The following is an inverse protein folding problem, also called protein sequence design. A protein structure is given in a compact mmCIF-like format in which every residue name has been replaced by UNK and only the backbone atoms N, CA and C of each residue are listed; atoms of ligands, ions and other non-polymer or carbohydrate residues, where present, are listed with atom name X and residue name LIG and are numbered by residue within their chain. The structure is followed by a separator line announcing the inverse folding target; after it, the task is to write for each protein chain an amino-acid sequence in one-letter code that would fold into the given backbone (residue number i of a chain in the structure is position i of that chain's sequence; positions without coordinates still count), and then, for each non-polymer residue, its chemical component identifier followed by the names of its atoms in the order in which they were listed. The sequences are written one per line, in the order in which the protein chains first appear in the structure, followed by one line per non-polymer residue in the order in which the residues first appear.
data_IF_822404268978
#
_entry.id   IF_822404268978
#
_cell.length_a   1.000
_cell.length_b   1.000
_cell.length_c   1.000
_cell.angle_alpha   90.00
_cell.angle_beta   90.00
_cell.angle_gamma   90.00
#
_symmetry.space_group_name_H-M   'P 1'
#
loop_
_entity.id
_entity.type
_entity.pdbx_description
1 polymer ?
#
# COMPACT_ATOMS: atom_id res chain seq x y z
N UNK A 1 27.25 6.86 7.18
CA UNK A 1 26.47 7.76 8.13
C UNK A 1 25.08 8.10 7.67
N UNK A 2 24.03 7.66 8.34
CA UNK A 2 22.70 7.76 8.14
C UNK A 2 21.94 9.12 7.12
N UNK A 3 21.66 9.25 6.18
CA UNK A 3 21.31 10.37 5.58
C UNK A 3 20.21 10.04 5.16
N UNK A 4 19.58 8.93 4.86
CA UNK A 4 17.53 8.75 4.92
C UNK A 4 17.23 8.34 6.38
N UNK A 5 15.79 7.89 6.31
CA UNK A 5 15.56 6.51 7.13
C UNK A 5 13.80 6.38 7.11
N UNK A 6 13.69 5.63 6.15
CA UNK A 6 12.61 4.67 5.88
C UNK A 6 11.64 4.24 6.94
N UNK A 7 10.63 4.56 7.55
CA UNK A 7 9.54 4.58 8.19
C UNK A 7 8.20 3.28 7.68
N UNK A 8 7.69 2.50 7.79
CA UNK A 8 6.64 1.75 7.71
C UNK A 8 6.09 2.62 8.89
N UNK A 9 4.46 2.55 8.28
CA UNK A 9 3.39 3.44 9.32
C UNK A 9 2.98 2.35 10.13
N UNK A 10 2.41 1.21 9.94
CA UNK A 10 1.37 0.32 10.89
C UNK A 10 2.00 -0.28 11.38
N UNK A 11 2.49 -0.67 12.71
CA UNK A 11 2.82 -1.22 13.79
C UNK A 11 4.37 -0.98 13.99
N UNK A 12 5.01 0.41 13.01
CA UNK A 12 6.36 0.92 13.71
C UNK A 12 5.74 2.28 13.63
N UNK A 13 5.68 3.24 13.20
CA UNK A 13 6.17 4.61 13.01
C UNK A 13 4.35 5.05 13.60
N UNK A 14 2.99 4.42 13.36
CA UNK A 14 2.13 4.78 13.80
C UNK A 14 1.92 4.35 15.00
N UNK A 15 0.63 4.76 16.39
CA UNK A 15 -0.19 3.75 17.28
C UNK A 15 -0.90 3.54 16.61
N UNK A 16 -1.96 2.55 17.36
CA UNK A 16 -3.00 1.43 16.61
C UNK A 16 -3.99 2.29 16.54
N UNK A 17 -4.45 3.58 16.53
CA UNK A 17 -5.34 4.71 16.59
C UNK A 17 -4.75 5.26 15.51
N UNK A 18 -3.64 4.93 14.55
CA UNK A 18 -3.26 5.51 13.63
C UNK A 18 -2.61 7.17 13.61
N UNK A 19 -2.54 7.21 15.10
CA UNK A 19 -2.23 8.56 15.33
C UNK A 19 -0.46 8.54 15.71
N UNK A 20 0.69 9.80 15.33
CA UNK A 20 1.71 9.97 16.23
C UNK A 20 2.20 9.74 18.05
N UNK A 21 2.67 9.49 18.28
CA UNK A 21 3.06 9.68 19.91
C UNK A 21 3.81 10.53 19.88
N UNK A 22 4.02 11.56 20.81
CA UNK A 22 5.05 12.58 21.27
C UNK A 22 6.26 12.04 21.37
N UNK A 23 6.40 11.34 21.32
CA UNK A 23 7.66 10.99 21.56
C UNK A 23 8.26 10.55 19.99
N UNK A 24 7.34 9.92 19.45
CA UNK A 24 7.88 9.46 17.50
C UNK A 24 7.82 11.10 17.14
N UNK A 25 6.87 11.80 17.33
CA UNK A 25 6.84 13.83 16.68
C UNK A 25 8.12 14.18 16.91
N UNK A 26 8.94 14.06 18.23
CA UNK A 26 10.17 14.51 18.58
C UNK A 26 11.52 14.21 18.01
N UNK A 27 11.12 12.65 18.02
CA UNK A 27 12.31 11.53 17.02
C UNK A 27 12.59 12.44 15.33
N UNK A 28 11.24 12.47 15.31
CA UNK A 28 11.26 12.86 13.41
C UNK A 28 11.54 14.09 13.70
N UNK A 29 11.51 15.10 14.29
CA UNK A 29 12.07 16.53 14.27
C UNK A 29 13.40 16.68 14.74
N UNK A 30 13.63 15.33 15.53
CA UNK A 30 15.23 16.18 15.79
C UNK A 30 16.07 15.42 14.59
N UNK A 31 15.21 14.19 13.82
CA UNK A 31 16.64 13.37 12.57
C UNK A 31 16.38 14.50 11.56
N UNK A 32 15.41 14.91 11.32
CA UNK A 32 14.79 16.28 10.08
C UNK A 32 16.06 17.38 10.67
N UNK A 33 15.90 17.81 11.89
CA UNK A 33 17.00 18.94 12.25
C UNK A 33 18.56 18.32 12.01
N UNK A 34 18.77 17.31 12.12
CA UNK A 34 19.98 16.73 11.75
C UNK A 34 20.39 16.71 10.11
N UNK A 35 19.24 17.20 9.26
CA UNK A 35 19.43 17.10 8.02
C UNK A 35 19.24 15.35 7.28
N UNK A 36 18.83 14.51 8.03
CA UNK A 36 18.29 13.12 7.36
C UNK A 36 16.95 13.53 6.93
N UNK A 37 17.33 12.79 6.00
CA UNK A 37 15.59 12.39 4.80
C UNK A 37 15.14 11.72 5.30
N UNK A 38 13.73 12.43 5.94
CA UNK A 38 12.29 10.90 6.16
C UNK A 38 11.82 10.50 4.48
N UNK A 39 11.15 9.53 5.02
CA UNK A 39 10.35 8.84 4.25
C UNK A 39 9.40 7.81 4.72
N UNK A 40 8.10 8.32 4.75
CA UNK A 40 7.24 6.79 4.63
C UNK A 40 7.31 6.02 3.67
N UNK A 41 6.93 4.66 4.42
CA UNK A 41 6.77 3.39 3.52
C UNK A 41 5.56 2.61 3.67
N UNK A 42 4.46 2.60 3.17
CA UNK A 42 3.53 2.03 3.66
C UNK A 42 2.51 0.82 2.37
N UNK A 43 1.52 0.52 2.91
CA UNK A 43 1.18 -0.69 2.38
C UNK A 43 -1.10 0.63 1.91
N UNK A 44 -0.45 1.05 2.41
CA UNK A 44 -1.63 2.60 2.13
C UNK A 44 -1.86 3.15 1.24
N UNK A 45 -2.52 3.38 0.49
CA UNK A 45 -2.38 4.43 -0.92
C UNK A 45 -2.69 6.05 -0.38
N UNK A 46 -2.44 6.91 -1.15
CA UNK A 46 -1.64 7.84 -0.77
C UNK A 46 -2.73 9.15 0.04
N UNK A 47 -4.13 8.57 -0.93
CA UNK A 47 -5.22 9.54 -0.35
C UNK A 47 -5.15 8.85 1.46
N UNK A 48 -5.28 7.02 1.96
CA UNK A 48 -5.35 6.66 2.73
C UNK A 48 -4.32 7.23 3.93
N UNK A 49 -3.08 7.60 3.68
CA UNK A 49 -2.49 8.20 4.87
C UNK A 49 -3.00 9.32 5.55
N UNK A 50 -2.48 9.24 6.73
CA UNK A 50 -2.58 10.28 7.53
C UNK A 50 -2.59 11.61 7.48
N UNK A 51 -3.10 12.61 7.86
CA UNK A 51 -3.43 13.96 6.96
C UNK A 51 -1.70 14.50 7.86
N UNK A 52 -1.44 14.23 9.43
CA UNK A 52 -0.40 14.76 10.07
C UNK A 52 0.60 13.92 9.56
N UNK A 53 1.12 12.95 8.81
CA UNK A 53 1.86 12.65 8.22
C UNK A 53 2.17 12.76 7.14
N UNK A 54 1.21 13.65 6.04
CA UNK A 54 1.51 14.25 4.91
C UNK A 54 1.66 15.21 4.87
N UNK A 55 1.34 16.00 6.26
CA UNK A 55 1.93 17.67 6.36
C UNK A 55 2.66 17.79 7.42
N UNK A 56 3.26 16.78 8.09
CA UNK A 56 5.00 16.71 8.90
C UNK A 56 5.69 17.36 7.97
N UNK A 57 6.25 18.35 9.00
CA UNK A 57 7.14 19.71 8.36
C UNK A 57 8.72 18.44 8.11
N UNK A 58 9.14 18.50 7.15
CA UNK A 58 10.37 17.84 6.90
C UNK A 58 10.46 16.17 6.47
N UNK A 59 8.91 15.65 6.85
CA UNK A 59 8.83 14.26 5.88
C UNK A 59 8.89 14.59 4.42
N UNK A 60 9.23 14.01 3.37
CA UNK A 60 9.65 14.57 2.20
C UNK A 60 9.22 13.87 1.25
N UNK A 61 8.86 12.19 1.11
CA UNK A 61 8.55 11.52 0.35
C UNK A 61 7.59 10.50 0.78
N UNK A 62 6.48 9.97 0.26
CA UNK A 62 5.94 9.02 0.62
C UNK A 62 6.04 7.75 -0.54
N UNK A 63 6.44 6.55 0.10
CA UNK A 63 6.44 5.38 -0.74
C UNK A 63 5.23 4.72 -0.38
N UNK A 64 3.95 4.08 -1.76
CA UNK A 64 2.56 3.84 -1.36
C UNK A 64 2.11 3.07 -2.17
N UNK A 65 1.27 2.38 -1.66
CA UNK A 65 0.46 1.10 -2.53
C UNK A 65 1.32 -0.09 -2.43
N UNK A 66 2.70 -0.57 -0.98
CA UNK A 66 2.96 -1.62 -1.44
C UNK A 66 4.42 -1.57 -2.15
N UNK A 67 4.84 0.25 -2.30
CA UNK A 67 6.02 0.42 -3.75
C UNK A 67 5.13 1.04 -4.56
N UNK A 68 4.10 0.93 -5.06
CA UNK A 68 3.70 0.81 -6.90
C UNK A 68 3.56 2.05 -6.87
N UNK A 69 3.71 3.40 -5.56
CA UNK A 69 3.80 4.57 -6.20
C UNK A 69 4.64 5.20 -5.32
N UNK A 70 5.60 6.53 -5.96
CA UNK A 70 6.54 7.33 -4.99
C UNK A 70 5.79 8.43 -4.66
N UNK A 71 5.73 9.31 -4.46
CA UNK A 71 5.24 10.96 -4.50
C UNK A 71 5.74 11.69 -3.34
N UNK A 72 6.31 13.28 -3.74
CA UNK A 72 6.65 14.06 -3.27
C UNK A 72 5.45 14.58 -1.77
N UNK A 73 5.75 15.05 -0.75
CA UNK A 73 5.45 15.31 0.13
C UNK A 73 5.08 17.05 0.43
N UNK A 74 4.61 17.68 0.68
CA UNK A 74 3.29 17.49 1.20
C UNK A 74 2.19 17.89 0.11
N UNK A 75 2.76 17.46 -1.48
CA UNK A 75 1.80 18.48 -2.48
C UNK A 75 1.14 17.29 -2.99
N UNK A 76 2.11 15.37 -3.04
CA UNK A 76 1.47 14.45 -3.31
C UNK A 76 1.83 14.42 -4.72
N UNK A 77 2.68 15.34 -4.91
CA UNK A 77 3.50 14.86 -6.90
C UNK A 77 3.94 13.82 -7.11
N UNK A 78 3.93 12.98 -7.81
CA UNK A 78 3.65 11.67 -8.30
C UNK A 78 5.29 11.97 -8.55
N UNK A 79 6.48 10.96 -8.34
CA UNK A 79 7.25 10.77 -8.55
C UNK A 79 8.07 9.33 -9.71
N UNK A 80 7.17 8.52 -8.92
CA UNK A 80 7.33 7.71 -10.17
C UNK A 80 5.82 6.32 -9.73
N UNK A 81 5.57 5.24 -10.38
CA UNK A 81 4.46 4.37 -10.25
C UNK A 81 4.85 3.67 -11.29
N UNK A 82 4.21 2.45 -11.01
CA UNK A 82 4.23 0.94 -11.41
C UNK A 82 2.74 0.75 -11.31
N UNK A 83 2.02 0.54 -12.48
CA UNK A 83 1.00 0.21 -13.21
C UNK A 83 0.69 -1.42 -12.75
N UNK A 84 -0.32 -2.01 -12.89
CA UNK A 84 -0.28 -3.36 -13.00
C UNK A 84 -0.31 -4.04 -14.62
N UNK A 85 0.44 -4.93 -14.90
CA UNK A 85 -0.06 -5.20 -16.17
C UNK A 85 -1.21 -5.44 -16.39
N UNK A 86 -1.85 -5.33 -17.31
CA UNK A 86 -3.24 -5.11 -18.17
C UNK A 86 -3.86 -6.70 -17.88
N UNK A 87 -2.98 -7.58 -18.79
CA UNK A 87 -2.91 -9.10 -18.69
C UNK A 87 -3.43 -9.90 -16.77
N UNK A 88 -2.59 -9.69 -15.78
CA UNK A 88 -2.91 -9.68 -14.75
C UNK A 88 -4.18 -9.23 -14.14
N UNK A 89 -4.61 -8.06 -14.45
CA UNK A 89 -6.01 -7.79 -13.87
C UNK A 89 -6.72 -8.51 -14.98
N UNK A 90 -7.13 -8.85 -15.98
CA UNK A 90 -7.90 -9.77 -16.71
C UNK A 90 -7.88 -11.06 -16.11
N UNK A 91 -6.94 -11.67 -15.79
CA UNK A 91 -6.56 -13.02 -15.31
C UNK A 91 -7.17 -12.76 -13.78
N UNK A 92 -6.98 -12.22 -13.21
CA UNK A 92 -7.48 -11.73 -11.63
C UNK A 92 -9.21 -11.92 -11.65
N UNK A 93 -9.96 -11.12 -12.59
CA UNK A 93 -11.44 -11.02 -12.63
C UNK A 93 -11.34 -12.24 -13.18
N UNK A 94 -10.83 -13.31 -14.50
CA UNK A 94 -11.29 -14.70 -14.79
C UNK A 94 -11.12 -15.76 -13.33
N UNK A 95 -10.40 -15.20 -12.07
CA UNK A 95 -10.20 -16.23 -11.26
C UNK A 95 -11.25 -16.28 -10.47
N UNK A 96 -11.49 -14.75 -10.36
CA UNK A 96 -12.92 -14.48 -8.96
C UNK A 96 -14.42 -14.91 -9.84
N UNK A 97 -14.35 -15.29 -11.26
CA UNK A 97 -15.45 -15.31 -11.90
C UNK A 97 -15.60 -16.72 -11.49
N UNK A 98 -14.32 -17.40 -11.57
CA UNK A 98 -14.53 -18.59 -11.43
C UNK A 98 -14.67 -19.80 -9.68
N UNK A 99 -13.84 -18.51 -8.70
CA UNK A 99 -14.18 -19.03 -7.58
C UNK A 99 -14.80 -18.38 -6.60
N UNK A 100 -15.47 -17.12 -7.29
CA UNK A 100 -16.51 -16.37 -5.90
C UNK A 100 -15.91 -16.00 -4.90
N UNK A 101 -15.12 -16.47 -4.28
CA UNK A 101 -14.88 -16.50 -2.56
C UNK A 101 -14.16 -15.57 -2.12
N UNK A 102 -13.60 -14.45 -2.90
CA UNK A 102 -13.07 -12.74 -2.81
C UNK A 102 -13.37 -12.25 -3.53
N UNK A 103 -13.59 -10.97 -2.94
CA UNK A 103 -13.86 -9.54 -3.72
C UNK A 103 -12.36 -9.01 -4.17
N UNK A 104 -12.51 -8.07 -4.93
CA UNK A 104 -11.65 -7.24 -5.65
C UNK A 104 -11.85 -5.80 -4.64
N UNK A 105 -10.65 -5.32 -4.06
CA UNK A 105 -10.80 -3.40 -4.19
C UNK A 105 -8.99 -3.21 -5.29
N UNK A 106 -9.53 -1.98 -5.76
CA UNK A 106 -8.30 -1.19 -6.70
C UNK A 106 -7.68 0.11 -6.14
N UNK A 107 -6.09 0.29 -6.72
CA UNK A 107 -6.18 1.31 -6.44
C UNK A 107 -5.99 2.22 -7.37
N UNK A 108 -6.10 3.34 -7.38
CA UNK A 108 -5.82 4.09 -8.98
C UNK A 108 -5.30 5.51 -8.43
N UNK A 109 -3.95 6.00 -9.25
CA UNK A 109 -3.73 7.55 -9.11
C UNK A 109 -3.42 7.63 -7.33
N UNK A 110 -3.25 6.37 -6.49
CA UNK A 110 -2.92 6.70 -5.29
C UNK A 110 -4.92 6.68 -4.19
N UNK A 111 -6.15 6.72 -5.19
CA UNK A 111 -6.75 6.22 -4.34
C UNK A 111 -7.55 4.95 -4.44
N UNK A 112 -7.64 4.14 -3.23
CA UNK A 112 -8.50 3.22 -3.80
C UNK A 112 -10.14 2.73 -3.53
N UNK A 113 -10.92 2.29 -4.74
CA UNK A 113 -11.96 1.95 -4.77
C UNK A 113 -12.64 0.30 -4.23
N UNK A 114 -13.38 0.25 -3.75
CA UNK A 114 -13.86 -0.93 -3.24
C UNK A 114 -15.63 -1.21 -3.79
N UNK A 115 -16.02 -2.88 -4.02
CA UNK A 115 -17.53 -2.82 -4.18
C UNK A 115 -18.29 -2.22 -2.84
N UNK A 116 -19.70 -1.69 -3.70
CA UNK A 116 -20.15 -0.54 -2.89
C UNK A 116 -20.76 -1.25 -1.94
N UNK A 117 -21.57 -3.12 -2.15
CA UNK A 117 -21.72 -4.24 -1.21
C UNK A 117 -21.10 -3.92 -0.18
N UNK A 118 -19.76 -4.32 0.02
CA UNK A 118 -18.76 -4.22 1.04
C UNK A 118 -18.70 -3.39 1.84
N UNK A 119 -18.56 -2.00 1.14
CA UNK A 119 -18.51 -0.68 2.32
C UNK A 119 -19.78 -0.30 2.68
N UNK A 120 -21.03 -1.05 2.02
CA UNK A 120 -22.68 -1.14 2.79
C UNK A 120 -22.60 -1.95 3.84
N UNK A 121 -21.85 -2.97 3.78
CA UNK A 121 -22.03 -4.22 4.62
C UNK A 121 -20.75 -5.46 5.22
N UNK A 122 -19.88 -4.64 5.94
CA UNK A 122 -18.57 -5.09 5.79
C UNK A 122 -18.57 -6.02 6.78
N UNK A 123 -19.39 -6.00 8.16
CA UNK A 123 -19.34 -7.10 8.70
C UNK A 123 -19.65 -8.32 8.00
N UNK A 124 -21.02 -8.38 7.04
CA UNK A 124 -20.96 -9.72 6.26
C UNK A 124 -19.14 -10.51 5.98
N UNK A 125 -18.20 -9.49 5.87
CA UNK A 125 -16.87 -9.95 5.46
C UNK A 125 -15.66 -9.78 6.67
N UNK A 126 -16.30 -10.09 7.70
CA UNK A 126 -15.59 -10.08 9.35
C UNK A 126 -15.34 -8.92 9.34
N UNK A 127 -15.12 -7.45 8.91
CA UNK A 127 -14.52 -6.87 9.95
C UNK A 127 -14.78 -6.16 10.51
N UNK A 128 -14.01 -5.50 11.61
CA UNK A 128 -13.98 -4.88 12.59
C UNK A 128 -14.48 -3.65 12.46
N UNK A 129 -15.22 -3.16 13.73
CA UNK A 129 -15.70 -2.15 13.92
C UNK A 129 -14.80 -0.68 13.32
N UNK A 130 -13.41 -0.64 13.78
CA UNK A 130 -12.49 0.15 13.74
C UNK A 130 -12.40 0.47 11.86
N UNK A 131 -12.14 -0.91 11.65
CA UNK A 131 -11.81 -0.93 10.42
C UNK A 131 -12.92 -0.60 9.07
N UNK A 132 -14.18 -1.17 9.91
CA UNK A 132 -15.26 -0.35 8.91
C UNK A 132 -15.53 1.04 8.86
N UNK A 133 -14.85 1.98 10.03
CA UNK A 133 -14.97 3.62 9.79
C UNK A 133 -13.51 3.86 9.23
N UNK A 134 -12.51 3.11 8.82
CA UNK A 134 -11.41 3.25 8.19
C UNK A 134 -11.87 3.24 6.50
N UNK A 135 -12.74 1.98 5.90
CA UNK A 135 -12.79 1.61 4.94
C UNK A 135 -13.56 2.43 4.23
N UNK A 136 -14.78 3.09 4.66
CA UNK A 136 -15.78 4.46 4.38
C UNK A 136 -14.44 5.65 4.20
N UNK A 137 -13.95 5.76 5.47
CA UNK A 137 -13.23 6.73 4.97
C UNK A 137 -12.03 7.39 3.94
N UNK A 138 -11.77 5.86 3.55
CA UNK A 138 -10.70 6.24 2.64
C UNK A 138 -11.11 5.20 0.75
N UNK A 139 -11.93 4.34 0.86
CA UNK A 139 -12.58 4.14 -0.31
C UNK A 139 -13.59 4.72 -1.16
N UNK A 140 -13.56 4.45 -2.33
CA UNK A 140 -14.83 5.22 -3.03
C UNK A 140 -15.83 4.07 -3.22
N UNK A 141 -16.77 4.15 -3.29
CA UNK A 141 -17.60 3.13 -3.58
C UNK A 141 -17.94 2.77 -4.98
N UNK A 142 -17.55 1.42 -5.73
CA UNK A 142 -18.01 1.19 -6.93
C UNK A 142 -19.09 0.07 -7.39
N UNK A 143 -20.34 0.47 -7.82
CA UNK A 143 -21.14 -0.42 -7.91
C UNK A 143 -20.95 -1.79 -9.15
N UNK A 144 -20.29 -1.65 -9.71
CA UNK A 144 -19.91 -3.04 -10.50
C UNK A 144 -18.31 -2.75 -10.47
N UNK A 145 -17.57 -3.84 -10.01
CA UNK A 145 -15.96 -3.74 -9.73
C UNK A 145 -15.76 -4.53 -11.20
N UNK A 146 -16.69 -5.13 -11.73
CA UNK A 146 -15.53 -5.89 -12.87
C UNK A 146 -15.79 -4.75 -14.16
N UNK A 147 -16.55 -3.97 -14.26
CA UNK A 147 -16.54 -3.40 -15.37
C UNK A 147 -15.74 -1.96 -14.72
N UNK A 148 -15.57 -1.48 -13.92
CA UNK A 148 -14.60 -0.97 -13.28
C UNK A 148 -13.24 -0.76 -13.40
N UNK A 149 -12.97 -2.12 -13.57
CA UNK A 149 -11.79 -2.59 -13.64
C UNK A 149 -10.99 -2.68 -14.98
N UNK A 150 -12.45 -3.34 -15.73
CA UNK A 150 -12.12 -3.24 -17.34
C UNK A 150 -11.96 -2.51 -18.23
N UNK A 151 -12.82 -1.08 -17.43
CA UNK A 151 -12.44 0.35 -17.63
C UNK A 151 -11.26 1.41 -17.51
N UNK A 152 -10.40 1.14 -16.66
CA UNK A 152 -9.17 1.38 -15.85
C UNK A 152 -8.36 0.41 -15.84
N UNK A 153 -8.35 -0.75 -16.78
CA UNK A 153 -7.19 -2.02 -17.27
C UNK A 153 -6.05 -1.30 -16.83
N UNK A 154 -5.86 -0.07 -17.37
CA UNK A 154 -4.01 0.90 -17.96
C UNK A 154 -3.56 1.61 -16.62
N UNK A 155 -4.76 1.47 -15.64
CA UNK A 155 -4.33 2.90 -14.59
C UNK A 155 -4.35 2.18 -13.35
N UNK A 156 -4.17 1.02 -12.62
CA UNK A 156 -4.28 -0.12 -11.89
C UNK A 156 -2.75 -0.07 -10.87
N UNK A 157 -3.10 0.81 -9.88
CA UNK A 157 -1.29 0.58 -9.09
C UNK A 157 -1.27 -0.34 -8.17
N UNK A 158 -2.72 -1.20 -7.46
CA UNK A 158 -2.50 -2.37 -6.77
C UNK A 158 -3.97 -3.23 -6.95
N UNK A 159 -4.02 -4.05 -6.78
CA UNK A 159 -5.16 -4.57 -6.28
C UNK A 159 -5.25 -5.40 -5.02
N UNK A 160 -6.48 -5.18 -4.11
CA UNK A 160 -6.12 -6.24 -2.84
C UNK A 160 -7.39 -7.31 -2.72
N UNK A 161 -7.40 -8.40 -2.81
CA UNK A 161 -8.11 -9.35 -3.19
C UNK A 161 -8.42 -9.59 -1.35
N UNK A 162 -9.54 -9.49 -0.97
CA UNK A 162 -10.85 -9.08 0.49
C UNK A 162 -10.90 -10.65 0.84
N UNK A 163 -10.33 -11.61 1.43
CA UNK A 163 -10.77 -13.15 1.77
C UNK A 163 -11.28 -13.40 2.85
N UNK A 164 -12.37 -13.22 3.17
CA UNK A 164 -13.03 -13.68 4.76
C UNK A 164 -12.34 -14.79 4.78
N UNK A 165 -12.15 -16.00 4.69
CA UNK A 165 -11.37 -17.41 5.24
C UNK A 165 -9.93 -17.02 5.32
N UNK A 166 -9.28 -17.09 6.64
CA UNK A 166 -7.65 -17.20 5.96
C UNK A 166 -7.37 -18.40 5.51
N UNK A 167 -7.81 -19.67 5.62
CA UNK A 167 -7.39 -20.52 5.13
C UNK A 167 -7.53 -20.47 3.28
N UNK A 168 -8.44 -20.09 2.95
CA UNK A 168 -8.79 -19.74 1.41
C UNK A 168 -7.67 -18.35 0.65
N UNK A 169 -7.24 -17.50 1.98
CA UNK A 169 -6.26 -16.60 1.59
C UNK A 169 -5.38 -17.16 0.86
N UNK A 170 -4.77 -18.00 1.63
CA UNK A 170 -2.87 -18.40 1.64
C UNK A 170 -3.44 -19.60 0.37
N UNK A 171 -4.09 -20.13 0.39
CA UNK A 171 -4.44 -20.98 -1.09
C UNK A 171 -4.59 -20.14 -2.65
N UNK A 172 -5.18 -18.61 -1.98
CA UNK A 172 -5.29 -18.12 -3.54
C UNK A 172 -4.13 -17.21 -3.58
N UNK A 173 -3.61 -16.94 -2.59
CA UNK A 173 -1.80 -16.45 -2.39
C UNK A 173 -1.34 -17.29 -3.02
N UNK A 174 -1.06 -18.44 -3.34
CA UNK A 174 -0.10 -19.22 -3.87
C UNK A 174 -0.61 -19.41 -5.29
N UNK A 175 -1.85 -19.52 -5.39
CA UNK A 175 -2.45 -20.06 -6.89
C UNK A 175 -2.24 -18.50 -7.70
N UNK A 176 -2.87 -17.33 -7.26
CA UNK A 176 -2.11 -15.87 -7.78
C UNK A 176 -0.66 -15.81 -8.29
N UNK A 177 0.39 -16.64 -7.08
CA UNK A 177 1.80 -16.17 -7.71
C UNK A 177 1.85 -17.35 -8.61
N UNK A 178 1.34 -18.08 -8.94
CA UNK A 178 1.46 -19.52 -9.67
C UNK A 178 1.26 -19.25 -10.70
N UNK A 179 -0.26 -18.57 -11.14
CA UNK A 179 -0.52 -18.12 -12.55
C UNK A 179 -0.45 -17.08 -13.41
N UNK A 180 -0.39 -16.07 -12.40
CA UNK A 180 -0.20 -14.67 -12.48
C UNK A 180 1.11 -13.78 -12.61
N UNK A 181 2.08 -13.82 -14.00
CA UNK A 181 2.88 -12.83 -14.51
C UNK A 181 3.10 -11.78 -14.15
N UNK A 182 4.62 -11.46 -13.68
CA UNK A 182 4.85 -9.99 -13.48
C UNK A 182 4.37 -9.00 -12.38
N UNK A 183 3.55 -9.82 -11.65
CA UNK A 183 3.66 -9.35 -10.14
C UNK A 183 3.99 -9.56 -9.23
N UNK A 184 3.67 -8.85 -8.30
CA UNK A 184 4.44 -8.80 -6.88
C UNK A 184 3.10 -9.00 -5.86
N UNK A 185 3.49 -9.84 -5.38
CA UNK A 185 2.37 -10.42 -4.37
C UNK A 185 2.94 -10.80 -2.15
N UNK A 186 2.07 -9.64 -2.11
CA UNK A 186 2.10 -9.65 -0.38
C UNK A 186 0.90 -9.86 0.42
N UNK A 187 1.08 -9.59 1.50
CA UNK A 187 -0.22 -9.54 2.99
C UNK A 187 0.41 -8.94 4.07
N UNK A 188 -0.61 -7.76 4.51
CA UNK A 188 -0.08 -7.08 5.20
C UNK A 188 -0.96 -7.39 6.66
N UNK A 189 -2.49 -8.21 6.35
CA UNK A 189 -3.28 -8.19 7.18
C UNK A 189 -3.71 -9.74 7.18
N UNK A 190 -4.56 -10.86 8.19
CA UNK A 190 -5.01 -12.00 8.10
C UNK A 190 -6.63 -12.30 6.52
N UNK A 191 -7.00 -11.01 6.06
CA UNK A 191 -7.48 -11.17 5.37
C UNK A 191 -7.36 -10.93 3.62
N UNK A 192 -6.44 -10.51 4.01
CA UNK A 192 -5.76 -9.58 2.27
C UNK A 192 -4.99 -10.19 1.88
N UNK A 193 -5.14 -10.47 0.14
CA UNK A 193 -3.91 -10.78 -0.79
C UNK A 193 -3.57 -9.41 -1.58
N UNK A 194 -2.31 -8.88 -1.63
CA UNK A 194 -2.18 -7.44 -1.69
C UNK A 194 -1.17 -7.82 -3.32
N UNK A 195 -1.70 -7.55 -4.34
CA UNK A 195 -1.00 -7.13 -5.79
C UNK A 195 -0.70 -6.15 -6.55
N UNK A 196 0.59 -6.10 -6.49
CA UNK A 196 1.22 -4.79 -7.08
C UNK A 196 1.99 -5.25 -8.59
N UNK A 197 2.75 -4.54 -9.26
CA UNK A 197 3.79 -5.04 -10.32
C UNK A 197 4.60 -5.79 -10.19
N UNK A 198 5.29 -6.47 -10.85
CA UNK A 198 6.68 -7.14 -10.04
C UNK A 198 7.74 -6.23 -9.91
N UNK A 199 7.77 -5.33 -10.30
CA UNK A 199 8.77 -4.05 -10.03
C UNK A 199 8.31 -3.40 -9.08
N UNK A 200 7.53 -3.35 -7.89
CA UNK A 200 7.23 -2.33 -6.99
C UNK A 200 7.51 -3.35 -6.08
N UNK A 201 7.10 -2.95 -4.57
CA UNK A 201 7.63 -2.86 -3.54
C UNK A 201 8.53 -1.82 -2.95
N UNK A 202 8.20 -1.72 -1.35
CA UNK A 202 8.97 -0.63 -0.68
C UNK A 202 10.44 -0.74 -0.82
N UNK A 203 11.02 -1.30 -1.09
CA UNK A 203 12.85 -1.49 -1.28
C UNK A 203 13.06 -1.03 -2.64
N UNK A 204 12.12 -0.98 -3.60
CA UNK A 204 12.29 -0.63 -5.02
C UNK A 204 11.48 0.84 -4.98
N UNK A 205 10.96 1.48 -4.14
CA UNK A 205 10.53 2.64 -4.18
C UNK A 205 11.73 3.35 -3.03
N UNK A 206 12.12 2.67 -2.51
CA UNK A 206 13.51 3.31 -1.72
C UNK A 206 14.37 3.35 -2.72
N UNK A 207 14.56 2.14 -3.63
CA UNK A 207 15.95 2.37 -4.36
C UNK A 207 15.64 3.55 -5.53
N UNK A 208 14.94 3.85 -5.78
CA UNK A 208 13.93 4.96 -6.84
C UNK A 208 14.51 6.28 -5.87
N UNK A 209 14.06 5.99 -5.02
CA UNK A 209 14.73 7.19 -4.37
C UNK A 209 16.02 7.71 -3.78
N UNK A 210 16.71 6.92 -3.55
CA UNK A 210 18.40 6.62 -3.53
C UNK A 210 18.62 6.91 -4.86
N UNK A 211 18.31 6.70 -6.22
CA UNK A 211 18.99 7.43 -7.29
C UNK A 211 18.37 8.46 -7.27
N UNK A 212 17.20 8.95 -6.93
CA UNK A 212 17.06 10.89 -7.39
C UNK A 212 17.24 11.25 -5.95
N UNK A 213 17.86 10.87 -5.17
CA UNK A 213 18.53 12.14 -4.21
C UNK A 213 20.02 11.65 -4.13
N UNK A 214 20.72 11.02 -4.78
CA UNK A 214 21.97 10.43 -4.87
C UNK A 214 22.39 10.14 -3.40
N UNK A 215 21.35 9.47 -2.58
CA UNK A 215 21.86 9.02 -0.97
C UNK A 215 22.14 7.44 -1.30
N UNK A 216 23.17 7.25 -1.29
CA UNK A 216 23.53 5.23 -1.68
C UNK A 216 22.73 4.85 -0.64
N UNK A 217 22.63 3.73 -0.61
CA UNK A 217 21.80 2.48 -0.01
C UNK A 217 22.19 2.26 1.34
N UNK A 218 23.77 2.00 1.74
CA UNK A 218 24.58 1.92 3.00
C UNK A 218 24.34 3.07 4.07
N UNK A 219 23.39 3.98 3.68
CA UNK A 219 23.26 5.52 4.25
C UNK A 219 21.56 5.60 4.40
N UNK A 220 20.97 4.45 3.82
CA UNK A 220 19.62 4.26 4.24
C UNK A 220 19.02 3.65 5.56
N UNK A 221 18.59 3.84 6.53
CA UNK A 221 18.07 2.83 7.73
C UNK A 221 16.35 2.90 7.60
N UNK A 222 16.33 1.53 7.61
CA UNK A 222 14.91 0.98 7.29
C UNK A 222 13.78 0.58 8.80
N UNK A 223 12.66 0.84 8.83
CA UNK A 223 12.56 0.39 9.82
C UNK A 223 10.80 -0.37 9.76
N UNK A 224 10.74 -1.61 9.97
CA UNK A 224 8.96 -2.31 9.65
C UNK A 224 9.14 -2.80 10.68
N UNK A 225 7.67 -3.76 10.21
CA UNK A 225 7.67 -5.02 11.35
C UNK A 225 6.38 -6.20 10.29
N UNK A 226 6.31 -5.98 9.00
CA UNK A 226 5.99 -7.07 8.16
C UNK A 226 7.19 -7.55 6.99
N UNK A 227 6.04 -8.54 6.57
CA UNK A 227 6.95 -9.38 5.31
C UNK A 227 7.53 -8.42 4.06
N UNK A 228 6.48 -7.59 4.05
CA UNK A 228 6.66 -6.34 2.81
C UNK A 228 7.65 -5.57 3.08
N UNK A 229 8.29 -5.01 4.62
CA UNK A 229 9.28 -4.46 4.87
C UNK A 229 10.74 -5.66 4.66
N UNK A 230 10.71 -6.58 4.73
CA UNK A 230 11.62 -7.99 4.31
C UNK A 230 12.74 -7.36 3.22
N UNK A 231 12.50 -6.78 2.42
CA UNK A 231 13.24 -6.93 1.23
C UNK A 231 13.84 -5.40 1.11
N UNK A 232 13.63 -4.42 2.63
CA UNK A 232 14.26 -3.22 2.22
C UNK A 232 15.62 -3.18 3.34
N UNK A 233 15.59 -4.38 4.16
CA UNK A 233 16.99 -4.32 4.94
C UNK A 233 18.33 -4.72 4.27
#
# INVERSE_FOLDING_TARGET
MVQMIALDLDGTLLQPDSTLSAAAEDALTKAISQGICIVVASGRAFTALPEKIRHFAGIRYAVTSNGAAVSELPAGKLLCAWTLPEQAVLDLLKMQQAAGTFLIEAGIGGQMYAPEEYLNNPEKYRQAAPLQAYLKRTRKPVADMTAFLLEHQHEIDCIDLICPECAEKDRLRVQVQQEIADIYVTSSTPELVEIAHAEAGKANGLRFLSEQTGIPAENILAFGNADNDAAVS
#
